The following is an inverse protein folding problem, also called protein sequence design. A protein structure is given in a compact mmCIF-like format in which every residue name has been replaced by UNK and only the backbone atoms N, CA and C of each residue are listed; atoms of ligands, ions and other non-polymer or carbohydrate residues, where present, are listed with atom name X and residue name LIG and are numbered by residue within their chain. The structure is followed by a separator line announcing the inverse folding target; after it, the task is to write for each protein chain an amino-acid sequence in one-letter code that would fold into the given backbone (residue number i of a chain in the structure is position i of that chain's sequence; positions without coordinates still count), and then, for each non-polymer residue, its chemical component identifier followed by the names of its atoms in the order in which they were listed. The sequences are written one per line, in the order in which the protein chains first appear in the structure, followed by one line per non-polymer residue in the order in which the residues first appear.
data_IF_182084085528
#
_entry.id   IF_182084085528
#
_cell.length_a   1.000
_cell.length_b   1.000
_cell.length_c   1.000
_cell.angle_alpha   90.00
_cell.angle_beta   90.00
_cell.angle_gamma   90.00
#
_symmetry.space_group_name_H-M   'P 1'
#
loop_
_entity.id
_entity.type
_entity.pdbx_description
1 polymer ?
#
# COMPACT_ATOMS: atom_id res chain seq x y z
N UNK A 1 2.69 13.75 0.82
CA UNK A 1 2.06 12.61 0.65
C UNK A 1 3.06 11.92 0.04
N UNK A 2 2.43 10.40 0.21
CA UNK A 2 3.60 9.23 -0.11
C UNK A 2 3.59 9.17 -1.57
N UNK A 3 3.39 10.05 -2.67
CA UNK A 3 3.75 9.69 -3.76
C UNK A 3 4.95 10.53 -4.31
N UNK A 4 5.54 11.79 -3.77
CA UNK A 4 6.49 12.11 -4.25
C UNK A 4 7.37 11.08 -4.96
N UNK A 5 8.05 10.08 -4.47
CA UNK A 5 9.43 9.30 -5.11
C UNK A 5 8.73 8.61 -6.50
N UNK A 6 7.69 8.19 -6.14
CA UNK A 6 7.21 7.42 -7.55
C UNK A 6 6.57 8.71 -8.65
N UNK A 7 6.37 10.30 -8.65
CA UNK A 7 6.30 10.82 -9.75
C UNK A 7 7.57 11.11 -9.65
N UNK A 8 8.92 11.03 -9.34
CA UNK A 8 10.30 11.59 -9.74
C UNK A 8 10.41 10.40 -10.60
N UNK A 9 10.16 9.29 -9.95
CA UNK A 9 10.86 7.74 -10.68
C UNK A 9 9.73 7.40 -12.09
N UNK A 10 8.63 8.08 -11.98
CA UNK A 10 7.82 8.28 -13.48
C UNK A 10 7.94 9.16 -14.09
N UNK A 11 8.35 10.12 -13.98
CA UNK A 11 8.62 11.56 -14.16
C UNK A 11 6.81 11.76 -14.52
N UNK A 12 5.91 12.01 -13.69
CA UNK A 12 5.09 12.00 -13.59
C UNK A 12 3.66 13.28 -12.68
N UNK A 13 5.35 13.91 -12.75
CA UNK A 13 4.65 15.11 -11.58
C UNK A 13 3.44 16.22 -12.41
N UNK A 14 2.71 16.42 -11.57
CA UNK A 14 1.75 17.46 -12.52
C UNK A 14 1.97 18.74 -12.58
N UNK A 15 2.20 18.88 -14.13
CA UNK A 15 2.57 20.04 -14.83
C UNK A 15 2.10 21.46 -14.16
N UNK A 16 0.75 20.83 -14.12
CA UNK A 16 -0.20 22.20 -13.51
C UNK A 16 -1.36 21.55 -12.44
N UNK A 17 -1.35 22.24 -11.51
CA UNK A 17 -2.95 21.77 -10.68
C UNK A 17 -2.49 20.45 -9.60
N UNK A 18 -3.33 19.98 -8.90
CA UNK A 18 -3.18 18.62 -8.34
C UNK A 18 -4.45 17.71 -8.82
N UNK A 19 -4.39 16.27 -7.69
CA UNK A 19 -4.67 15.31 -7.96
C UNK A 19 -6.30 14.72 -7.09
N UNK A 20 -6.56 15.89 -6.16
CA UNK A 20 -7.55 16.43 -5.60
C UNK A 20 -8.96 15.84 -5.98
N UNK A 21 -9.14 15.80 -7.60
CA UNK A 21 -10.59 15.89 -8.28
C UNK A 21 -11.14 14.41 -8.70
N UNK A 22 -9.70 13.59 -8.06
CA UNK A 22 -10.26 11.95 -8.81
C UNK A 22 -9.73 10.77 -7.59
N UNK A 23 -8.34 11.66 -6.82
CA UNK A 23 -8.03 10.89 -5.97
C UNK A 23 -8.89 11.27 -4.13
N UNK A 24 -9.51 10.13 -3.74
CA UNK A 24 -10.07 10.25 -2.47
C UNK A 24 -9.72 10.96 -1.43
N UNK A 25 -10.61 11.72 -0.84
CA UNK A 25 -9.92 12.74 0.25
C UNK A 25 -9.41 11.65 1.50
N UNK A 26 -8.31 11.73 2.21
CA UNK A 26 -7.67 10.82 3.39
C UNK A 26 -8.34 10.63 4.08
N UNK A 27 -9.83 11.73 4.55
CA UNK A 27 -10.51 12.17 6.08
C UNK A 27 -11.74 11.09 5.58
N UNK A 28 -12.08 10.72 4.02
CA UNK A 28 -13.19 9.74 4.03
C UNK A 28 -13.23 8.58 3.92
N UNK A 29 -13.40 7.50 4.84
CA UNK A 29 -13.56 6.42 5.40
C UNK A 29 -15.12 5.74 4.31
N UNK A 30 -15.88 6.52 4.39
CA UNK A 30 -16.99 5.98 3.91
C UNK A 30 -17.31 6.10 2.22
N UNK A 31 -16.50 7.12 1.70
CA UNK A 31 -16.44 7.19 0.39
C UNK A 31 -15.76 5.94 -0.36
N UNK A 32 -14.82 5.18 0.69
CA UNK A 32 -13.86 3.58 0.14
C UNK A 32 -15.18 2.91 -0.24
N UNK A 33 -15.58 2.48 0.74
CA UNK A 33 -16.95 1.80 0.43
C UNK A 33 -17.72 1.88 -0.54
N UNK A 34 -18.53 3.00 -1.06
CA UNK A 34 -18.90 3.69 -2.40
C UNK A 34 -18.11 3.50 -3.93
N UNK A 35 -16.65 3.60 -3.85
CA UNK A 35 -16.04 3.15 -4.89
C UNK A 35 -15.97 1.64 -4.50
N UNK A 36 -15.37 1.14 -3.81
CA UNK A 36 -15.53 -0.39 -3.60
C UNK A 36 -17.52 -1.03 -4.54
N UNK A 37 -18.37 -0.83 -3.76
CA UNK A 37 -19.23 -1.21 -4.44
C UNK A 37 -19.55 -0.86 -6.20
N UNK A 38 -18.90 0.47 -6.26
CA UNK A 38 -18.99 0.92 -7.88
C UNK A 38 -18.26 -0.28 -9.01
N UNK A 39 -16.87 -0.23 -8.19
CA UNK A 39 -15.69 -1.11 -9.27
C UNK A 39 -16.72 -2.71 -9.23
N UNK A 40 -17.29 -3.43 -7.57
CA UNK A 40 -17.82 -4.35 -7.77
C UNK A 40 -18.83 -4.56 -8.80
N UNK A 41 -19.60 -4.18 -9.35
CA UNK A 41 -20.75 -3.69 -10.19
C UNK A 41 -20.33 -3.65 -11.49
N UNK A 42 -19.19 -3.39 -11.66
CA UNK A 42 -18.60 -3.01 -13.04
C UNK A 42 -17.63 -4.39 -13.46
N UNK A 43 -17.60 -5.44 -12.33
CA UNK A 43 -17.54 -6.49 -12.86
C UNK A 43 -15.50 -6.42 -12.31
N UNK A 44 -14.80 -5.82 -11.20
CA UNK A 44 -13.47 -6.00 -10.91
C UNK A 44 -13.89 -7.12 -10.42
N UNK A 45 -12.54 -7.53 -11.14
CA UNK A 45 -11.75 -9.48 -10.49
C UNK A 45 -10.60 -9.34 -8.72
N UNK A 46 -10.53 -7.98 -8.88
CA UNK A 46 -9.90 -7.41 -7.27
C UNK A 46 -9.74 -6.11 -7.06
N UNK A 47 -9.59 -5.72 -5.80
CA UNK A 47 -9.66 -4.58 -5.41
C UNK A 47 -8.27 -4.23 -4.63
N UNK A 48 -7.92 -2.89 -5.10
CA UNK A 48 -6.42 -2.45 -4.73
C UNK A 48 -6.65 -1.45 -3.45
N UNK A 49 -5.73 -1.39 -2.32
CA UNK A 49 -6.19 0.06 -1.61
C UNK A 49 -4.70 0.14 -1.69
N UNK A 50 -4.21 1.54 -1.73
CA UNK A 50 -3.66 2.41 -2.00
C UNK A 50 -3.58 4.31 -1.74
N UNK A 51 -2.25 4.51 -0.46
CA UNK A 51 -1.58 3.35 0.41
C UNK A 51 -1.97 2.58 1.17
N UNK A 52 -0.92 1.99 1.79
CA UNK A 52 -0.99 1.12 2.04
C UNK A 52 -1.04 0.89 3.87
N UNK A 53 -0.10 1.84 4.33
CA UNK A 53 0.37 1.62 5.94
C UNK A 53 -0.94 2.35 6.38
N UNK A 54 -0.78 3.86 6.08
CA UNK A 54 -2.05 5.08 6.58
C UNK A 54 -3.35 4.78 6.45
N UNK A 55 -3.67 3.19 6.11
CA UNK A 55 -5.40 2.72 5.29
C UNK A 55 -5.18 1.67 5.54
N UNK A 56 -4.35 0.87 6.52
CA UNK A 56 -5.20 -0.41 7.05
C UNK A 56 -6.24 -0.76 7.38
N UNK A 57 -7.38 0.32 7.80
CA UNK A 57 -8.26 0.07 8.52
C UNK A 57 -9.28 0.13 7.18
N UNK A 58 -8.97 0.72 6.09
CA UNK A 58 -9.74 0.65 4.78
C UNK A 58 -9.62 -0.76 4.23
N UNK A 59 -8.23 -1.54 4.34
CA UNK A 59 -7.71 -2.49 4.14
C UNK A 59 -8.91 -3.47 4.60
N UNK A 60 -9.11 -3.35 5.94
CA UNK A 60 -9.97 -4.45 6.70
C UNK A 60 -11.24 -4.13 6.58
N UNK A 61 -11.80 -2.94 5.97
CA UNK A 61 -13.25 -2.72 5.99
C UNK A 61 -14.02 -3.49 4.29
N UNK A 62 -12.65 -3.46 3.28
CA UNK A 62 -12.96 -3.92 2.13
C UNK A 62 -12.57 -5.34 2.01
N UNK A 63 -11.94 -5.77 2.59
CA UNK A 63 -11.71 -7.59 3.14
C UNK A 63 -13.02 -7.73 3.60
N UNK A 64 -13.75 -7.06 4.52
CA UNK A 64 -15.18 -7.43 5.48
C UNK A 64 -15.94 -7.51 4.35
N UNK A 65 -16.59 -6.65 3.39
CA UNK A 65 -17.32 -6.50 2.31
C UNK A 65 -17.04 -6.91 1.04
N UNK A 66 -16.09 -7.26 0.64
CA UNK A 66 -15.86 -8.18 -0.79
C UNK A 66 -15.49 -9.29 -0.61
N UNK A 67 -15.82 -10.74 -1.63
CA UNK A 67 -15.40 -11.46 -1.40
C UNK A 67 -14.33 -11.64 -2.73
N UNK A 68 -13.86 -10.76 -3.68
CA UNK A 68 -12.68 -11.28 -4.37
C UNK A 68 -11.27 -10.64 -3.57
N UNK A 69 -10.32 -11.37 -3.72
CA UNK A 69 -9.03 -10.72 -3.36
C UNK A 69 -8.76 -9.42 -3.27
N UNK A 70 -7.99 -8.73 -1.87
CA UNK A 70 -8.05 -7.41 -1.71
C UNK A 70 -5.89 -7.49 -1.60
N UNK A 71 -5.67 -6.19 -2.21
CA UNK A 71 -4.25 -5.81 -2.39
C UNK A 71 -3.87 -4.86 -1.89
N UNK A 72 -3.18 -4.94 -1.02
CA UNK A 72 -2.19 -3.91 -0.47
C UNK A 72 -1.25 -3.13 -1.53
N UNK A 73 -1.43 -1.67 -2.09
CA UNK A 73 -0.03 -1.18 -2.24
C UNK A 73 0.92 -0.57 -1.58
N UNK A 74 1.92 -0.70 -1.01
CA UNK A 74 2.88 -0.33 -0.03
C UNK A 74 3.58 0.54 -1.05
N UNK A 75 3.64 1.76 -1.23
CA UNK A 75 4.04 3.03 -2.30
C UNK A 75 5.13 3.51 -1.84
N UNK A 76 5.60 4.16 -2.74
CA UNK A 76 6.89 4.91 -2.69
C UNK A 76 7.73 5.60 -1.92
N UNK A 77 6.32 6.08 -1.25
CA UNK A 77 6.85 7.15 -0.08
C UNK A 77 7.36 6.27 1.94
N UNK A 78 5.90 5.14 1.37
CA UNK A 78 6.38 4.16 2.53
C UNK A 78 7.56 3.66 2.46
N UNK A 79 7.98 2.91 1.49
CA UNK A 79 9.47 2.26 1.20
C UNK A 79 10.69 3.21 0.82
N UNK A 80 10.56 4.83 1.00
CA UNK A 80 11.39 5.45 1.19
C UNK A 80 11.70 6.26 2.63
N UNK A 81 10.76 6.39 3.04
CA UNK A 81 10.71 6.39 4.59
C UNK A 81 11.28 5.52 5.17
N UNK A 82 11.24 3.76 5.06
CA UNK A 82 11.91 2.77 5.80
C UNK A 82 13.17 3.12 5.28
N UNK A 83 13.90 2.77 4.19
CA UNK A 83 15.08 2.80 3.35
C UNK A 83 16.30 4.30 4.01
N UNK A 84 15.09 5.40 4.22
CA UNK A 84 16.14 6.45 5.18
C UNK A 84 16.15 6.43 6.58
N UNK A 85 15.85 5.71 7.17
CA UNK A 85 15.41 5.80 8.21
C UNK A 85 16.39 4.66 8.61
N UNK A 86 16.45 3.15 8.21
CA UNK A 86 17.73 2.53 7.94
C UNK A 86 19.08 2.99 7.59
N UNK A 87 19.03 3.88 6.65
CA UNK A 87 20.50 4.31 6.16
C UNK A 87 20.89 5.19 7.47
N UNK A 88 20.25 5.94 8.43
CA UNK A 88 20.06 6.58 9.26
C UNK A 88 20.70 5.32 10.48
N UNK A 89 20.45 4.45 10.49
CA UNK A 89 20.47 3.20 12.00
C UNK A 89 19.51 3.97 12.47
N UNK A 90 18.41 4.58 12.59
CA UNK A 90 17.22 4.71 13.22
C UNK A 90 16.29 3.06 13.56
N UNK A 91 16.76 2.62 12.50
CA UNK A 91 15.75 1.40 12.56
C UNK A 91 16.43 -0.02 12.34
N UNK A 92 16.33 -1.10 12.43
CA UNK A 92 16.31 -2.15 11.58
C UNK A 92 15.29 -2.52 10.40
N UNK A 93 16.36 -2.71 9.34
CA UNK A 93 15.36 -2.51 8.23
C UNK A 93 14.13 -3.54 7.95
N UNK A 94 14.68 -5.28 7.59
CA UNK A 94 14.41 -6.44 7.46
C UNK A 94 13.46 -6.50 8.55
N UNK A 95 13.60 -6.15 10.02
CA UNK A 95 12.40 -6.92 11.07
C UNK A 95 11.35 -5.41 11.21
N UNK A 96 11.72 -4.51 10.63
CA UNK A 96 10.45 -3.10 9.81
C UNK A 96 9.92 -3.71 8.83
N UNK A 97 10.28 -4.04 8.03
CA UNK A 97 10.02 -4.42 6.35
C UNK A 97 8.66 -5.56 7.02
N UNK A 98 9.39 -6.83 7.64
CA UNK A 98 8.49 -7.87 7.70
C UNK A 98 7.45 -7.69 8.59
N UNK A 99 6.92 -6.62 9.71
CA UNK A 99 6.53 -6.53 10.28
C UNK A 99 5.32 -5.06 9.50
N UNK A 100 5.75 -4.44 8.98
CA UNK A 100 5.22 -4.33 7.68
C UNK A 100 3.66 -5.18 6.86
N UNK A 101 4.72 -5.96 6.43
CA UNK A 101 3.63 -7.17 5.74
C UNK A 101 3.21 -7.91 6.00
N UNK A 102 3.57 -8.19 7.57
CA UNK A 102 2.66 -9.14 8.11
C UNK A 102 1.21 -8.30 8.75
N UNK A 103 1.48 -6.69 8.89
CA UNK A 103 0.20 -5.84 9.21
C UNK A 103 -0.41 -5.78 8.02
N UNK A 104 0.12 -5.59 6.54
CA UNK A 104 -0.76 -5.80 5.84
C UNK A 104 -1.60 -6.85 5.39
N UNK A 105 -0.92 -8.38 5.75
CA UNK A 105 -1.62 -9.23 5.29
C UNK A 105 -2.76 -9.91 6.11
N UNK A 106 -2.40 -8.97 8.02
CA UNK A 106 -3.43 -8.97 9.15
C UNK A 106 -4.61 -8.29 8.55
N UNK A 107 -4.60 -6.88 8.07
CA UNK A 107 -5.18 -5.92 7.77
C UNK A 107 -6.74 -6.90 6.99
N UNK A 108 -5.74 -7.66 6.28
CA UNK A 108 -6.80 -8.54 4.77
C UNK A 108 -6.36 -8.86 3.87
N UNK A 109 -4.99 -7.87 2.96
CA UNK A 109 -4.48 -8.26 2.10
C UNK A 109 -4.41 -9.67 1.85
N UNK A 110 -4.92 -10.25 0.55
CA UNK A 110 -4.59 -11.54 -0.15
C UNK A 110 -2.66 -11.10 -0.60
N UNK A 111 -3.03 -10.05 -1.55
CA UNK A 111 -1.73 -10.02 -1.89
C UNK A 111 -1.08 -8.21 -1.95
N UNK A 112 0.40 -8.03 -1.99
CA UNK A 112 0.95 -6.92 -1.55
C UNK A 112 1.60 -6.52 -2.84
N UNK A 113 1.70 -5.60 -3.10
CA UNK A 113 2.44 -4.72 -4.07
C UNK A 113 3.58 -3.99 -3.64
N UNK A 114 4.57 -4.23 -3.60
CA UNK A 114 5.80 -3.07 -2.70
C UNK A 114 6.81 -3.55 -3.56
N UNK A 115 7.79 -2.32 -3.39
CA UNK A 115 8.93 -2.28 -3.74
C UNK A 115 10.14 -3.11 -2.59
N UNK A 116 9.99 -3.47 -2.23
CA UNK A 116 10.41 -4.50 -1.05
C UNK A 116 10.32 -6.08 -1.33
N UNK A 117 9.76 -6.37 -2.15
CA UNK A 117 9.42 -7.63 -2.77
C UNK A 117 10.34 -8.40 -3.14
N UNK A 118 11.72 -7.82 -3.40
CA UNK A 118 12.93 -8.82 -3.88
C UNK A 118 13.57 -9.03 -2.57
N UNK A 119 13.59 -8.05 -1.66
CA UNK A 119 14.00 -7.94 -0.08
C UNK A 119 13.55 -9.14 0.67
N UNK A 120 11.76 -8.70 0.53
CA UNK A 120 11.16 -9.86 1.47
C UNK A 120 11.52 -11.52 1.13
N UNK A 121 11.50 -12.00 -0.40
CA UNK A 121 11.93 -12.81 -1.00
C UNK A 121 13.30 -13.52 0.00
N UNK A 122 14.12 -12.10 -0.04
CA UNK A 122 15.61 -12.84 0.58
C UNK A 122 15.23 -12.96 1.89
N UNK A 123 14.47 -12.42 2.66
CA UNK A 123 14.62 -12.64 3.95
C UNK A 123 13.95 -13.79 3.79
N UNK A 124 12.66 -13.82 4.10
CA UNK A 124 12.01 -14.84 4.03
C UNK A 124 13.31 -16.68 3.75
N UNK A 125 13.94 -16.80 2.57
CA UNK A 125 15.07 -17.83 2.28
C UNK A 125 15.77 -17.95 3.38
N UNK A 126 16.19 -16.82 3.92
CA UNK A 126 16.88 -16.85 5.06
C UNK A 126 16.58 -17.55 6.55
N UNK A 127 15.11 -17.54 6.70
CA UNK A 127 14.76 -17.94 8.17
C UNK A 127 14.19 -19.69 7.86
N UNK A 128 14.31 -20.06 6.34
CA UNK A 128 14.38 -20.92 5.90
C UNK A 128 15.42 -22.08 5.62
N UNK A 129 16.56 -21.21 6.30
CA UNK A 129 18.10 -22.26 6.74
C UNK A 129 18.70 -22.26 7.77
#
# INVERSE_FOLDING_TARGET
SFYGPFRDAAESTPSFGDRRTYQMDPANRREALLELESDLKEGADMMIVKPALSYLDIIRDVKERTNVPVIAYNVSGEYSMVKAAALQGWIDEERNVMEQMVSMKRAGADMIITYFAKDVCRYLDKEDK
#
